data_IF_039604914872
#
_entry.id   IF_039604914872
#
_cell.length_a   1.000
_cell.length_b   1.000
_cell.length_c   1.000
_cell.angle_alpha   90.00
_cell.angle_beta   90.00
_cell.angle_gamma   90.00
#
_symmetry.space_group_name_H-M   'P 1'
#
loop_
_entity.id
_entity.type
_entity.pdbx_description
1 polymer ?
#
# COMPACT_ATOMS: atom_id res chain seq x y z
N UNK A 1 22.50 -3.19 37.48
CA UNK A 1 22.90 -3.80 36.29
C UNK A 1 22.27 -4.46 35.25
N UNK A 2 21.75 -3.32 34.15
CA UNK A 2 21.28 -3.15 33.05
C UNK A 2 21.94 -4.81 31.93
N UNK A 3 21.78 -5.99 32.00
CA UNK A 3 22.17 -7.14 30.72
C UNK A 3 21.33 -6.57 29.26
N UNK A 4 21.97 -5.49 28.64
CA UNK A 4 21.56 -5.21 27.34
C UNK A 4 21.51 -6.59 26.32
N UNK A 5 21.02 -7.58 25.85
CA UNK A 5 20.59 -8.38 24.76
C UNK A 5 21.56 -8.12 23.67
N UNK A 6 22.84 -9.07 23.63
CA UNK A 6 23.59 -9.18 22.26
C UNK A 6 22.89 -8.89 20.57
N UNK A 7 22.99 -7.99 20.28
CA UNK A 7 22.13 -7.47 18.89
C UNK A 7 21.56 -8.53 17.99
N UNK A 8 22.82 -9.63 17.81
CA UNK A 8 22.32 -11.09 17.11
C UNK A 8 21.47 -11.83 17.85
N UNK A 9 20.80 -11.60 19.22
CA UNK A 9 19.91 -12.08 19.96
C UNK A 9 18.71 -11.60 20.44
N UNK A 10 18.23 -10.25 19.46
CA UNK A 10 17.18 -9.04 20.22
C UNK A 10 16.23 -9.99 19.42
N UNK A 11 14.97 -9.64 19.47
CA UNK A 11 13.68 -10.29 18.89
C UNK A 11 13.74 -10.00 17.59
N UNK A 12 13.26 -10.50 16.35
CA UNK A 12 13.33 -9.67 15.24
C UNK A 12 11.50 -9.31 14.86
N UNK A 13 11.32 -8.06 14.23
CA UNK A 13 10.14 -7.48 14.20
C UNK A 13 9.29 -7.95 13.47
N UNK A 14 7.98 -8.31 13.15
CA UNK A 14 7.13 -8.90 12.63
C UNK A 14 7.04 -8.18 10.95
N UNK A 15 7.23 -6.96 11.39
CA UNK A 15 7.10 -6.03 10.02
C UNK A 15 8.34 -5.88 9.22
N UNK A 16 9.29 -6.09 9.72
CA UNK A 16 10.46 -6.13 9.04
C UNK A 16 10.64 -7.49 8.18
N UNK A 17 10.56 -7.10 6.72
CA UNK A 17 10.87 -8.26 5.65
C UNK A 17 12.27 -8.79 5.62
N UNK A 18 12.32 -9.87 6.21
CA UNK A 18 13.88 -10.40 5.66
C UNK A 18 13.88 -10.66 4.62
N UNK A 19 14.28 -9.86 3.77
CA UNK A 19 14.58 -9.91 2.65
C UNK A 19 16.12 -9.57 1.88
N UNK A 20 16.56 -10.59 2.05
CA UNK A 20 18.06 -10.62 1.37
C UNK A 20 17.86 -10.18 0.06
N UNK A 21 17.52 -8.41 -0.47
CA UNK A 21 17.44 -8.45 -2.08
C UNK A 21 18.22 -9.32 -2.63
N UNK A 22 17.88 -11.06 -3.47
CA UNK A 22 18.33 -11.04 -4.01
C UNK A 22 18.53 -10.45 -6.00
N UNK A 23 19.45 -10.04 -5.60
CA UNK A 23 19.95 -9.06 -6.93
C UNK A 23 19.54 -9.65 -8.16
N UNK A 24 19.57 -11.20 -8.56
CA UNK A 24 19.68 -11.67 -9.58
C UNK A 24 18.14 -11.48 -9.81
N UNK A 25 17.05 -11.33 -9.55
CA UNK A 25 15.90 -10.99 -9.64
C UNK A 25 15.91 -9.89 -10.58
N UNK A 26 16.35 -8.81 -9.59
CA UNK A 26 15.86 -7.55 -9.93
C UNK A 26 16.65 -7.33 -11.42
N UNK A 27 17.95 -7.76 -11.49
CA UNK A 27 18.75 -7.54 -12.98
C UNK A 27 18.07 -8.15 -14.14
N UNK A 28 17.13 -9.49 -13.71
CA UNK A 28 16.43 -10.17 -14.10
C UNK A 28 15.36 -9.27 -14.47
N UNK A 29 14.22 -9.02 -14.39
CA UNK A 29 13.71 -7.66 -14.52
C UNK A 29 13.84 -6.26 -15.07
N UNK A 30 15.06 -5.73 -15.12
CA UNK A 30 16.08 -4.96 -15.87
C UNK A 30 16.05 -4.89 -16.86
N UNK A 31 17.22 -6.25 -17.30
CA UNK A 31 17.15 -6.89 -18.67
C UNK A 31 15.65 -7.32 -19.65
N UNK A 32 14.51 -7.99 -18.82
CA UNK A 32 13.13 -7.30 -19.96
C UNK A 32 12.75 -6.24 -20.09
N UNK A 33 12.83 -5.46 -18.86
CA UNK A 33 12.52 -4.11 -19.12
C UNK A 33 13.22 -2.98 -20.50
N UNK A 34 14.41 -3.52 -20.47
CA UNK A 34 15.29 -2.79 -21.55
C UNK A 34 15.05 -3.14 -22.97
N UNK A 35 14.20 -4.41 -23.34
CA UNK A 35 14.33 -5.19 -24.56
C UNK A 35 12.77 -4.96 -24.39
N UNK A 36 11.87 -4.31 -23.93
CA UNK A 36 10.51 -4.25 -24.11
C UNK A 36 9.67 -3.53 -23.86
N UNK A 37 10.45 -2.01 -23.30
CA UNK A 37 9.84 -0.79 -22.82
C UNK A 37 10.03 -0.87 -21.06
N UNK A 38 9.97 0.47 -20.36
CA UNK A 38 10.30 0.57 -19.92
C UNK A 38 8.61 0.11 -18.96
N UNK A 39 7.98 -0.47 -17.55
CA UNK A 39 7.07 -0.55 -17.23
C UNK A 39 6.48 -2.06 -18.01
N UNK A 40 6.97 -3.04 -18.49
CA UNK A 40 6.53 -4.02 -19.21
C UNK A 40 6.58 -5.15 -18.19
N UNK A 41 7.48 -4.87 -17.10
CA UNK A 41 6.85 -6.19 -16.01
C UNK A 41 6.61 -5.73 -14.73
N UNK A 42 5.37 -5.47 -14.37
CA UNK A 42 4.64 -5.22 -12.82
C UNK A 42 4.92 -6.14 -12.52
N UNK A 43 5.28 -6.13 -11.10
CA UNK A 43 5.55 -7.32 -9.90
C UNK A 43 4.13 -7.04 -8.61
N UNK A 44 3.31 -7.52 -8.91
CA UNK A 44 2.18 -7.07 -7.62
C UNK A 44 0.87 -7.46 -8.60
N UNK A 45 -0.40 -7.21 -7.86
CA UNK A 45 -1.72 -7.70 -7.98
C UNK A 45 -1.90 -6.02 -8.98
N UNK A 46 -1.76 -6.52 -10.05
CA UNK A 46 -2.42 -5.94 -10.93
C UNK A 46 -4.14 -5.71 -11.10
N UNK A 47 -4.61 -4.95 -10.11
CA UNK A 47 -6.18 -4.57 -10.11
C UNK A 47 -5.98 -4.36 -11.23
N UNK A 48 -6.76 -4.90 -12.61
CA UNK A 48 -7.38 -4.08 -13.70
C UNK A 48 -7.15 -2.40 -14.06
N UNK A 49 -6.00 -2.27 -14.53
CA UNK A 49 -5.83 -0.66 -14.74
C UNK A 49 -6.98 0.04 -15.27
N UNK A 50 -8.33 -0.69 -15.63
CA UNK A 50 -9.68 -0.07 -15.83
C UNK A 50 -10.18 -0.28 -15.23
N UNK A 51 -10.64 -0.91 -14.00
CA UNK A 51 -11.45 -1.09 -12.85
C UNK A 51 -11.09 -1.62 -11.81
N UNK A 52 -10.80 -1.29 -10.46
CA UNK A 52 -10.36 -1.60 -9.37
C UNK A 52 -11.58 -2.60 -9.43
N UNK A 53 -11.76 -3.78 -8.78
CA UNK A 53 -12.78 -4.93 -7.97
C UNK A 53 -13.04 -4.41 -6.76
N UNK A 54 -12.27 -3.45 -5.98
CA UNK A 54 -12.77 -3.04 -5.10
C UNK A 54 -12.35 -1.28 -4.91
N UNK A 55 -13.16 -0.80 -4.36
CA UNK A 55 -13.64 0.39 -4.55
C UNK A 55 -14.03 1.16 -3.01
N UNK A 56 -13.56 2.16 -2.29
CA UNK A 56 -14.14 3.08 -1.13
C UNK A 56 -15.59 3.72 -1.88
N UNK A 57 -16.57 3.00 -1.52
CA UNK A 57 -18.01 3.76 -1.91
C UNK A 57 -18.43 4.34 -0.34
N UNK A 58 -18.47 5.80 -1.00
CA UNK A 58 -18.82 6.88 0.71
C UNK A 58 -19.94 7.38 -0.26
N UNK A 59 -21.23 6.68 -0.82
CA UNK A 59 -22.23 7.24 -1.02
C UNK A 59 -23.34 7.59 -0.21
N UNK A 60 -23.35 6.76 1.25
CA UNK A 60 -24.17 7.14 2.14
C UNK A 60 -23.87 7.89 3.01
N UNK A 61 -23.17 9.22 2.97
CA UNK A 61 -22.13 9.96 3.94
C UNK A 61 -23.59 10.92 4.51
N UNK A 62 -23.56 11.24 5.83
CA UNK A 62 -24.22 12.37 6.16
C UNK A 62 -24.29 13.17 5.86
N UNK A 63 -25.53 14.63 5.74
CA UNK A 63 -25.15 15.87 5.70
C UNK A 63 -24.22 15.98 6.78
N UNK A 64 -23.65 17.37 5.83
CA UNK A 64 -22.61 18.16 6.86
C UNK A 64 -23.34 18.45 8.14
N UNK A 65 -23.82 18.28 8.87
CA UNK A 65 -24.89 18.87 10.13
C UNK A 65 -23.98 20.14 11.20
N UNK A 66 -22.94 20.25 11.10
CA UNK A 66 -21.90 21.07 12.01
C UNK A 66 -21.00 21.69 11.35
N UNK A 67 -20.95 21.77 10.17
CA UNK A 67 -20.38 22.36 9.47
C UNK A 67 -21.05 23.34 8.39
N UNK A 68 -22.22 23.36 7.81
CA UNK A 68 -22.97 23.84 6.65
C UNK A 68 -24.25 23.92 6.99
N UNK A 69 -24.79 24.89 7.39
CA UNK A 69 -26.23 25.79 7.65
C UNK A 69 -27.58 25.02 6.70
N UNK A 70 -26.90 24.91 5.19
CA UNK A 70 -28.29 24.56 4.62
C UNK A 70 -28.29 23.27 4.38
N UNK A 71 -27.61 22.54 5.21
CA UNK A 71 -27.63 20.54 5.17
C UNK A 71 -28.47 20.40 6.64
N UNK A 72 -29.19 21.40 7.14
CA UNK A 72 -29.75 21.22 8.76
C UNK A 72 -31.50 21.37 8.35
N UNK A 73 -31.93 20.15 8.36
CA UNK A 73 -33.15 19.79 8.10
C UNK A 73 -34.16 20.82 8.64
N UNK A 74 -35.40 21.82 7.99
CA UNK A 74 -35.80 22.39 8.50
C UNK A 74 -37.52 22.09 8.85
N UNK A 75 -37.96 22.38 9.94
CA UNK A 75 -39.47 21.91 10.02
C UNK A 75 -40.78 22.91 9.48
N UNK A 76 -41.49 22.39 8.58
CA UNK A 76 -42.77 23.66 8.35
C UNK A 76 -43.03 23.71 8.79
#
# INVERSE_FOLDING_TARGET
>A
MMELCPSSKAPQDLLTPLHTTDNTLMAAIDQIENRFGKETVTIGRLANLQKPDWYMTASNRSPCYTTRWTDIPAIN
#
